data_IF_886600970300
#
_entry.id   IF_886600970300
#
_cell.length_a   1.000
_cell.length_b   1.000
_cell.length_c   1.000
_cell.angle_alpha   90.00
_cell.angle_beta   90.00
_cell.angle_gamma   90.00
#
_symmetry.space_group_name_H-M   'P 1'
#
loop_
_entity.id
_entity.type
_entity.pdbx_description
1 polymer ?
#
# COMPACT_ATOMS: atom_id res chain seq x y z
N UNK A 1 2.65 -19.51 -3.30
CA UNK A 1 2.15 -19.54 -4.04
C UNK A 1 2.20 -17.87 -3.83
N UNK A 2 2.35 -17.22 -5.20
CA UNK A 2 2.65 -15.25 -5.94
C UNK A 2 0.96 -14.80 -5.43
N UNK A 3 -0.08 -14.81 -5.04
CA UNK A 3 -1.31 -14.32 -5.77
C UNK A 3 -0.70 -12.80 -6.21
N UNK A 4 -1.22 -12.84 -7.21
CA UNK A 4 -1.26 -11.13 -8.17
C UNK A 4 -2.65 -10.73 -7.24
N UNK A 5 -2.48 -8.98 -7.29
CA UNK A 5 -2.94 -8.22 -6.67
C UNK A 5 -3.18 -7.87 -7.92
N UNK A 6 -4.70 -6.99 -8.17
CA UNK A 6 -5.22 -6.21 -9.41
C UNK A 6 -6.08 -5.14 -9.03
N UNK A 7 -6.36 -3.90 -9.59
CA UNK A 7 -7.32 -2.97 -9.00
C UNK A 7 -8.68 -3.06 -9.36
N UNK A 8 -9.68 -3.49 -8.75
CA UNK A 8 -11.27 -3.74 -9.82
C UNK A 8 -11.57 -2.59 -10.73
N UNK A 9 -11.32 -1.08 -10.06
CA UNK A 9 -11.87 -0.40 -11.19
C UNK A 9 -10.34 0.61 -11.38
N UNK A 10 -9.66 0.64 -11.99
CA UNK A 10 -8.36 1.13 -12.66
C UNK A 10 -8.28 2.68 -12.72
N UNK A 11 -9.42 3.39 -12.90
CA UNK A 11 -9.83 5.01 -13.13
C UNK A 11 -10.14 5.36 -11.80
N UNK A 12 -10.22 4.45 -10.52
CA UNK A 12 -10.08 5.10 -8.96
C UNK A 12 -9.58 5.46 -8.62
N UNK A 13 -8.82 6.61 -7.82
CA UNK A 13 -8.09 6.69 -7.01
C UNK A 13 -8.37 6.85 -5.66
N UNK A 14 -9.25 6.21 -4.89
CA UNK A 14 -9.82 6.65 -3.69
C UNK A 14 -8.86 5.56 -2.77
N UNK A 15 -8.51 4.40 -3.24
CA UNK A 15 -7.82 4.02 -1.64
C UNK A 15 -6.18 5.07 -1.90
N UNK A 16 -5.77 5.73 -3.28
CA UNK A 16 -4.10 6.31 -3.20
C UNK A 16 -5.06 7.66 -2.18
N UNK A 17 -5.83 8.01 -2.08
CA UNK A 17 -6.72 9.30 -1.69
C UNK A 17 -6.56 8.87 0.11
N UNK A 18 -7.31 7.90 0.24
CA UNK A 18 -7.34 7.00 1.48
C UNK A 18 -5.93 6.63 2.40
N UNK A 19 -4.82 6.43 1.05
CA UNK A 19 -3.29 6.09 1.80
C UNK A 19 -2.69 7.60 2.10
N UNK A 20 -2.87 8.61 1.54
CA UNK A 20 -2.15 9.76 1.43
C UNK A 20 -3.04 10.02 2.82
N UNK A 21 -4.42 10.44 2.88
CA UNK A 21 -4.77 10.50 4.43
C UNK A 21 -4.34 10.18 5.54
N UNK A 22 -3.99 8.66 6.13
CA UNK A 22 -3.72 7.87 7.01
C UNK A 22 -2.15 7.84 6.92
N UNK A 23 -1.11 8.45 5.98
CA UNK A 23 0.29 8.35 6.25
C UNK A 23 0.45 10.06 6.62
N UNK A 24 -0.28 10.68 6.22
CA UNK A 24 -0.12 12.22 6.08
C UNK A 24 -0.87 12.40 7.86
N UNK A 25 -1.48 11.95 8.12
CA UNK A 25 -1.92 12.05 9.63
C UNK A 25 -1.60 11.10 10.35
N UNK A 26 -0.56 10.12 10.53
CA UNK A 26 0.03 9.35 10.99
C UNK A 26 1.37 10.01 11.65
N UNK A 27 2.12 11.04 10.43
CA UNK A 27 3.43 11.41 10.45
C UNK A 27 3.23 12.26 11.10
N UNK A 28 1.68 13.57 10.85
CA UNK A 28 1.96 14.47 12.26
C UNK A 28 1.86 14.53 13.32
N UNK A 29 1.57 13.14 13.79
CA UNK A 29 1.34 12.54 15.31
C UNK A 29 2.62 11.85 15.51
N UNK A 30 3.35 11.73 14.65
CA UNK A 30 4.56 10.75 15.20
C UNK A 30 5.80 11.75 16.00
N UNK A 31 5.95 11.59 17.23
CA UNK A 31 6.90 12.36 18.15
C UNK A 31 8.21 12.59 17.29
N UNK A 32 8.31 14.00 16.92
CA UNK A 32 9.64 14.44 16.11
C UNK A 32 11.33 13.79 16.62
N UNK A 33 11.63 12.73 16.64
CA UNK A 33 12.84 12.35 16.93
C UNK A 33 14.02 12.71 16.21
N UNK A 34 15.21 13.21 16.83
CA UNK A 34 16.35 13.43 16.17
C UNK A 34 16.83 11.98 15.68
N UNK A 35 17.04 12.06 14.36
CA UNK A 35 17.46 10.75 13.64
C UNK A 35 16.65 10.15 12.94
N UNK A 36 15.34 10.22 12.80
CA UNK A 36 14.76 10.08 11.73
C UNK A 36 14.36 10.22 10.08
N UNK A 37 14.39 9.82 10.00
CA UNK A 37 15.19 10.18 8.15
C UNK A 37 13.25 9.93 7.65
N UNK A 38 12.83 11.14 7.45
CA UNK A 38 11.22 11.18 7.07
C UNK A 38 11.56 10.54 5.59
N UNK A 39 10.67 9.83 5.24
CA UNK A 39 10.20 8.87 3.91
C UNK A 39 9.23 10.14 3.20
N UNK A 40 9.50 10.91 2.42
CA UNK A 40 8.47 11.35 1.64
C UNK A 40 6.88 10.55 1.05
N UNK A 41 6.11 11.06 2.02
CA UNK A 41 4.81 10.24 1.60
C UNK A 41 4.52 10.30 -0.19
N UNK A 42 5.05 10.81 -0.80
CA UNK A 42 4.79 10.59 -2.31
C UNK A 42 5.63 9.07 -3.12
N UNK A 43 6.39 9.38 -1.91
CA UNK A 43 7.21 8.25 -2.44
C UNK A 43 6.47 6.83 -1.90
N UNK A 44 6.40 6.60 -0.98
CA UNK A 44 5.32 5.63 -0.35
C UNK A 44 4.07 5.23 -1.11
N UNK A 45 3.19 6.42 -1.61
CA UNK A 45 2.13 6.52 -2.85
C UNK A 45 2.74 6.21 -4.36
N UNK A 46 3.77 6.35 -4.30
CA UNK A 46 4.26 5.60 -5.99
C UNK A 46 4.92 4.52 -5.46
N UNK A 47 5.19 3.87 -4.69
CA UNK A 47 5.45 2.27 -4.42
C UNK A 47 3.76 1.71 -4.80
N UNK A 48 2.72 2.21 -4.25
CA UNK A 48 1.49 2.12 -4.38
C UNK A 48 0.69 2.02 -5.64
N UNK A 49 1.10 3.54 -6.63
CA UNK A 49 0.89 3.20 -8.23
C UNK A 49 1.73 2.26 -8.78
N UNK A 50 3.12 1.57 -8.38
CA UNK A 50 3.85 0.66 -9.03
C UNK A 50 3.56 -0.46 -8.95
N UNK A 51 2.61 -0.55 -7.83
CA UNK A 51 1.73 -2.21 -7.53
C UNK A 51 0.44 -2.06 -8.41
N UNK A 52 -0.10 -0.85 -8.38
CA UNK A 52 -1.54 -0.91 -9.16
C UNK A 52 -1.02 -0.87 -10.66
N UNK A 53 0.02 -0.37 -11.43
CA UNK A 53 0.52 -1.16 -12.71
C UNK A 53 1.33 -2.54 -12.79
N UNK A 54 1.41 -3.32 -11.99
CA UNK A 54 1.87 -4.34 -12.17
C UNK A 54 3.44 -4.16 -12.29
N UNK A 55 3.95 -2.82 -11.56
CA UNK A 55 5.39 -2.84 -11.73
C UNK A 55 5.86 -3.69 -9.87
N UNK A 56 5.55 -3.31 -9.39
CA UNK A 56 6.17 -4.17 -8.22
C UNK A 56 4.47 -4.99 -7.39
N UNK A 57 4.93 -6.80 -6.96
CA UNK A 57 4.28 -6.89 -6.30
C UNK A 57 4.03 -6.65 -4.97
N UNK A 58 3.00 -6.93 -4.37
CA UNK A 58 2.55 -6.75 -2.87
C UNK A 58 3.71 -6.73 -1.78
N UNK A 59 4.13 -8.22 -1.83
CA UNK A 59 5.48 -8.89 -1.19
C UNK A 59 6.80 -7.93 -1.82
N UNK A 60 6.73 -7.06 -2.57
CA UNK A 60 8.16 -5.81 -3.08
C UNK A 60 7.32 -4.90 -2.01
N UNK A 61 6.22 -4.37 -2.43
CA UNK A 61 5.71 -2.88 -1.99
C UNK A 61 5.48 -3.20 -0.10
N UNK A 62 5.46 -4.72 0.33
CA UNK A 62 5.69 -4.52 1.77
C UNK A 62 7.12 -4.49 2.72
N UNK A 63 8.10 -4.82 1.34
CA UNK A 63 9.34 -4.35 1.96
C UNK A 63 9.78 -2.93 1.78
N UNK A 64 9.31 -2.38 0.79
CA UNK A 64 9.59 -1.11 0.88
C UNK A 64 8.73 -0.41 2.22
N UNK A 65 7.61 -0.74 2.41
CA UNK A 65 6.85 -0.20 3.68
C UNK A 65 8.08 -0.56 4.66
N UNK A 66 8.16 -1.64 4.95
CA UNK A 66 8.63 -2.33 6.32
C UNK A 66 10.36 -1.35 6.59
N UNK A 67 11.23 -1.32 5.33
CA UNK A 67 12.45 -0.36 5.26
C UNK A 67 11.89 0.80 5.77
N UNK A 68 10.90 1.81 5.37
CA UNK A 68 10.72 3.32 5.41
C UNK A 68 10.42 3.37 7.03
N UNK A 69 9.29 2.57 7.87
CA UNK A 69 8.58 2.13 9.41
C UNK A 69 8.32 3.79 9.84
N UNK A 70 7.18 3.58 8.66
CA UNK A 70 5.95 4.70 9.20
C UNK A 70 5.79 4.47 10.66
N UNK A 71 5.16 5.11 12.12
CA UNK A 71 4.93 4.73 12.86
C UNK A 71 3.24 4.98 13.17
N UNK A 72 2.66 4.07 13.51
CA UNK A 72 1.11 4.04 13.55
C UNK A 72 0.49 3.12 12.47
N UNK A 73 1.02 3.21 11.19
CA UNK A 73 0.74 2.83 10.12
C UNK A 73 1.06 1.37 9.79
N UNK A 74 0.28 0.12 9.36
CA UNK A 74 0.71 -0.95 8.39
C UNK A 74 0.21 -1.46 7.24
N UNK A 75 1.17 -1.12 6.10
CA UNK A 75 0.76 -1.01 4.90
C UNK A 75 0.09 -2.69 4.61
N UNK A 76 0.44 -3.94 5.54
CA UNK A 76 0.22 -5.61 5.15
C UNK A 76 -1.32 -5.67 5.81
N UNK A 77 -1.68 -4.55 6.76
CA UNK A 77 -3.40 -4.39 7.56
C UNK A 77 -3.92 -3.90 6.40
N UNK A 78 -3.50 -2.16 5.59
CA UNK A 78 -4.23 -1.56 4.85
C UNK A 78 -4.62 -2.03 3.70
N UNK A 79 -3.36 -3.25 3.08
CA UNK A 79 -3.76 -3.89 2.22
C UNK A 79 -4.96 -5.09 2.07
N UNK A 80 -5.01 -5.70 3.58
CA UNK A 80 -6.18 -6.57 3.95
C UNK A 80 -7.67 -5.48 3.69
N UNK A 81 -7.61 -4.58 4.33
CA UNK A 81 -8.61 -3.45 4.20
C UNK A 81 -9.14 -3.49 2.76
N UNK A 82 -8.31 -3.01 1.74
CA UNK A 82 -8.70 -3.06 0.45
C UNK A 82 -9.12 -4.24 -0.56
N UNK A 83 -8.31 -5.46 0.11
CA UNK A 83 -9.12 -6.47 -0.38
C UNK A 83 -10.65 -6.95 -0.03
N UNK A 84 -10.53 -6.52 1.40
CA UNK A 84 -11.96 -7.12 2.31
C UNK A 84 -12.73 -6.19 1.10
N UNK A 85 -12.17 -4.23 1.03
CA UNK A 85 -13.76 -3.83 0.21
C UNK A 85 -13.60 -3.97 -1.15
N UNK A 86 -13.22 -4.56 -1.57
CA UNK A 86 -12.81 -5.11 -3.17
C UNK A 86 -12.53 -4.28 -4.26
N UNK A 87 -11.53 -3.28 -3.31
CA UNK A 87 -10.62 -1.88 -4.24
C UNK A 87 -9.33 -3.32 -4.93
N UNK A 88 -8.86 -4.00 -4.50
CA UNK A 88 -8.51 -5.18 -4.81
C UNK A 88 -8.67 -6.55 -5.22
N UNK A 89 -8.34 -7.30 -6.33
CA UNK A 89 -8.91 -8.75 -6.20
C UNK A 89 -7.59 -9.26 -6.55
N UNK A 90 -8.28 -10.61 -5.64
CA UNK A 90 -6.82 -11.82 -6.00
C UNK A 90 -7.42 -12.41 -7.23
N UNK A 91 -5.73 -12.74 -8.03
CA UNK A 91 -6.35 -13.38 -9.03
C UNK A 91 -5.87 -14.90 -8.55
N UNK A 92 -6.86 -15.39 -8.01
CA UNK A 92 -7.26 -17.01 -8.19
C UNK A 92 -6.79 -17.61 -9.06
N UNK A 93 -6.11 -17.80 -9.29
CA UNK A 93 -5.99 -18.78 -10.72
C UNK A 93 -7.05 -19.78 -10.57
N UNK A 94 -7.85 -19.90 -11.83
CA UNK A 94 -8.88 -20.96 -11.33
C UNK A 94 -8.74 -22.38 -12.05
N UNK A 95 -8.38 -23.02 -11.03
CA UNK A 95 -8.33 -24.20 -11.35
C UNK A 95 -9.54 -25.16 -11.22
N UNK A 96 -10.45 -25.13 -12.05
CA UNK A 96 -11.42 -25.20 -12.27
C UNK A 96 -11.94 -24.84 -13.51
N UNK A 97 -11.51 -25.74 -14.77
CA UNK A 97 -12.24 -26.23 -15.70
C UNK A 97 -11.50 -26.97 -16.76
#
# INVERSE_FOLDING_TARGET
>A
MTSALYLHNPASEAHIEDLLDRLTGQIAQAPQGAGQQRVPVADLVEVVRAMDRGDLTPKQALKVFAHHSVPGFSFGRWLVEMVDEGVYLEDIYNEAA
#
